data_IF_883977768053
#
_entry.id   IF_883977768053
#
_cell.length_a   1.000
_cell.length_b   1.000
_cell.length_c   1.000
_cell.angle_alpha   90.00
_cell.angle_beta   90.00
_cell.angle_gamma   90.00
#
_symmetry.space_group_name_H-M   'P 1'
#
loop_
_entity.id
_entity.type
_entity.pdbx_description
1 polymer ?
#
# COMPACT_ATOMS: atom_id res chain seq x y z
N UNK A 1 -24.89 6.23 3.00
CA UNK A 1 -23.37 5.86 3.61
C UNK A 1 -22.66 4.80 2.86
N UNK A 2 -21.38 5.51 2.51
CA UNK A 2 -20.68 5.15 1.32
C UNK A 2 -19.85 3.79 1.68
N UNK A 3 -19.58 3.41 3.13
CA UNK A 3 -18.93 2.45 3.62
C UNK A 3 -18.59 2.30 4.96
N UNK A 4 -18.64 1.07 5.17
CA UNK A 4 -18.07 1.19 6.65
C UNK A 4 -16.48 -0.03 6.81
N UNK A 5 -15.40 0.37 7.15
CA UNK A 5 -14.19 -0.06 7.43
C UNK A 5 -13.41 -0.61 8.42
N UNK A 6 -13.51 -1.96 8.73
CA UNK A 6 -13.45 -2.35 10.00
C UNK A 6 -12.02 -3.13 10.12
N UNK A 7 -10.79 -2.19 11.18
CA UNK A 7 -9.49 -3.05 11.01
C UNK A 7 -9.38 -3.45 12.36
N UNK A 8 -8.90 -4.30 12.44
CA UNK A 8 -8.38 -5.56 13.99
C UNK A 8 -7.23 -4.75 14.29
N UNK A 9 -7.47 -4.51 16.13
CA UNK A 9 -5.92 -4.40 16.17
C UNK A 9 -5.03 -5.22 16.07
N UNK A 10 -3.46 -4.82 15.08
CA UNK A 10 -2.56 -4.96 14.91
C UNK A 10 -1.14 -4.74 15.70
N UNK A 11 -0.31 -5.90 15.93
CA UNK A 11 0.73 -5.81 16.62
C UNK A 11 1.92 -5.48 15.36
N UNK A 12 2.02 -3.91 15.36
CA UNK A 12 2.85 -3.25 14.91
C UNK A 12 4.58 -3.22 15.17
N UNK A 13 4.88 -3.49 16.09
CA UNK A 13 6.41 -3.63 16.74
C UNK A 13 7.22 -4.71 15.77
N UNK A 14 6.52 -5.84 15.18
CA UNK A 14 7.29 -6.44 14.23
C UNK A 14 8.17 -5.60 13.24
N UNK A 15 9.76 -5.32 13.57
CA UNK A 15 10.52 -5.01 12.34
C UNK A 15 9.85 -5.34 11.30
N UNK A 16 9.16 -6.90 11.08
CA UNK A 16 9.10 -7.11 9.30
C UNK A 16 8.63 -6.18 8.32
N UNK A 17 7.33 -5.67 9.86
CA UNK A 17 5.90 -4.93 9.19
C UNK A 17 6.82 -3.61 7.98
N UNK A 18 7.91 -3.16 8.91
CA UNK A 18 8.26 -1.80 8.04
C UNK A 18 9.10 -2.01 6.99
N UNK A 19 9.77 -3.34 6.82
CA UNK A 19 9.97 -3.97 5.33
C UNK A 19 8.68 -3.94 4.32
N UNK A 20 7.70 -4.80 5.09
CA UNK A 20 6.35 -4.87 3.99
C UNK A 20 5.52 -3.77 3.72
N UNK A 21 5.84 -2.47 4.93
CA UNK A 21 5.05 -1.39 4.37
C UNK A 21 6.42 -0.67 2.97
N UNK A 22 7.18 -0.45 3.24
CA UNK A 22 8.26 -0.17 2.37
C UNK A 22 8.22 -0.77 1.00
N UNK A 23 7.95 -1.67 0.81
CA UNK A 23 7.31 -2.34 -0.27
C UNK A 23 6.27 -1.69 -0.88
N UNK A 24 5.57 -1.49 -0.28
CA UNK A 24 4.04 -0.96 -0.98
C UNK A 24 3.87 0.33 -1.54
N UNK A 25 3.12 0.38 -2.24
CA UNK A 25 3.30 1.82 -2.58
C UNK A 25 1.77 2.41 -3.34
N UNK A 26 0.99 3.50 -2.64
CA UNK A 26 -0.29 3.69 -3.18
C UNK A 26 -0.40 4.72 -3.86
N UNK A 27 -1.60 5.07 -4.71
CA UNK A 27 -1.57 6.47 -5.20
C UNK A 27 -2.68 6.35 -6.01
N UNK A 28 -3.30 8.32 -5.96
CA UNK A 28 -4.74 8.23 -6.37
C UNK A 28 -5.08 8.09 -7.65
N UNK A 29 -3.97 7.59 -8.60
CA UNK A 29 -4.82 7.56 -9.84
C UNK A 29 -4.62 5.62 -10.13
N UNK A 30 -4.66 4.93 -9.26
CA UNK A 30 -5.19 3.12 -8.98
C UNK A 30 -6.53 3.66 -8.73
N UNK A 31 -7.25 4.08 -9.79
CA UNK A 31 -9.10 4.54 -9.75
C UNK A 31 -9.21 3.71 -11.43
N UNK A 32 -10.94 3.68 -11.21
CA UNK A 32 -11.41 3.41 -13.01
C UNK A 32 -11.31 4.84 -13.49
N UNK A 33 -11.48 4.98 -15.22
CA UNK A 33 -11.68 5.87 -15.88
C UNK A 33 -12.79 6.86 -15.30
N UNK A 34 -13.73 6.56 -14.64
CA UNK A 34 -14.74 7.58 -13.83
C UNK A 34 -14.30 8.15 -12.98
N UNK A 35 -13.78 7.19 -12.30
CA UNK A 35 -13.09 8.32 -11.12
C UNK A 35 -11.72 8.89 -11.40
N UNK A 36 -11.28 8.88 -12.24
CA UNK A 36 -10.28 9.73 -13.33
C UNK A 36 -9.81 10.95 -12.35
N UNK A 37 -8.50 11.53 -11.33
CA UNK A 37 -8.50 12.48 -10.85
C UNK A 37 -8.68 13.64 -12.02
N UNK A 38 -9.16 14.89 -11.09
CA UNK A 38 -9.35 15.91 -11.92
C UNK A 38 -8.17 16.98 -11.54
N UNK A 39 -8.14 18.17 -11.94
CA UNK A 39 -7.17 19.35 -11.86
C UNK A 39 -5.77 19.40 -12.48
N UNK A 40 -5.13 20.60 -12.25
CA UNK A 40 -3.40 20.38 -12.77
C UNK A 40 -2.50 19.53 -11.23
N UNK A 41 -3.27 19.99 -10.17
CA UNK A 41 -2.33 19.06 -9.05
C UNK A 41 -2.52 17.67 -8.98
N UNK A 42 -3.61 17.21 -9.16
CA UNK A 42 -3.91 16.18 -9.25
C UNK A 42 -3.37 15.28 -10.52
N UNK A 43 -3.33 15.82 -11.39
CA UNK A 43 -2.61 15.59 -12.79
C UNK A 43 -1.49 15.22 -12.70
N UNK A 44 -0.16 16.27 -12.05
CA UNK A 44 1.17 16.77 -11.64
C UNK A 44 1.61 14.98 -10.46
N UNK A 45 0.55 14.57 -9.50
CA UNK A 45 0.36 13.57 -8.94
C UNK A 45 0.65 12.33 -8.99
N UNK A 46 0.33 12.27 -10.73
CA UNK A 46 0.73 10.75 -11.62
C UNK A 46 1.99 10.60 -11.43
N UNK A 47 3.13 11.57 -12.04
CA UNK A 47 3.88 11.34 -12.36
C UNK A 47 5.31 11.74 -10.77
N UNK A 48 4.73 12.07 -10.00
CA UNK A 48 5.23 12.34 -8.58
C UNK A 48 5.58 11.02 -7.80
N UNK A 49 3.95 10.31 -7.60
CA UNK A 49 4.28 9.12 -6.67
C UNK A 49 4.92 8.20 -7.43
N UNK A 50 4.81 8.19 -9.10
CA UNK A 50 5.91 7.11 -9.84
C UNK A 50 6.79 7.17 -9.07
N UNK A 51 7.68 8.55 -9.29
CA UNK A 51 9.12 8.61 -9.19
C UNK A 51 9.32 8.47 -7.49
N UNK A 52 8.81 8.80 -6.98
CA UNK A 52 8.78 8.90 -5.55
C UNK A 52 8.92 6.98 -4.82
N UNK A 53 8.03 6.26 -5.94
CA UNK A 53 8.06 5.07 -5.57
C UNK A 53 9.16 4.15 -6.16
N UNK A 54 9.66 4.39 -7.44
CA UNK A 54 10.97 3.67 -8.13
C UNK A 54 12.06 4.21 -7.28
N UNK A 55 11.80 5.21 -6.97
CA UNK A 55 13.47 5.99 -6.11
C UNK A 55 13.29 5.00 -4.75
N UNK A 56 12.28 4.85 -4.02
CA UNK A 56 12.30 4.20 -2.54
C UNK A 56 12.99 3.03 -2.68
N UNK A 57 11.99 2.08 -3.81
CA UNK A 57 12.26 0.74 -4.41
C UNK A 57 13.78 0.37 -4.45
N UNK A 58 14.46 1.10 -5.45
CA UNK A 58 15.85 1.50 -5.82
C UNK A 58 16.79 1.57 -4.74
N UNK A 59 16.80 2.72 -3.90
CA UNK A 59 17.66 2.78 -2.30
C UNK A 59 17.18 1.73 -1.46
N UNK A 60 16.00 1.25 -1.14
CA UNK A 60 15.92 0.22 -0.59
C UNK A 60 16.30 -1.12 -0.55
N UNK A 61 16.86 -1.22 -2.31
CA UNK A 61 16.92 -2.35 -2.99
C UNK A 61 15.72 -3.28 -2.67
N UNK A 62 14.56 -3.01 -2.90
CA UNK A 62 13.16 -3.31 -2.82
C UNK A 62 12.94 -3.96 -4.74
N UNK A 63 12.24 -4.97 -5.01
CA UNK A 63 11.34 -5.29 -6.12
C UNK A 63 10.03 -4.39 -5.99
N UNK A 64 10.01 -3.60 -7.38
CA UNK A 64 9.04 -3.25 -7.27
C UNK A 64 7.71 -3.45 -7.92
N UNK A 65 6.91 -4.92 -6.99
CA UNK A 65 5.95 -5.54 -7.89
C UNK A 65 4.50 -5.26 -7.23
N UNK A 66 3.55 -5.30 -7.82
CA UNK A 66 2.01 -5.38 -7.12
C UNK A 66 1.96 -6.47 -6.91
N UNK A 67 1.31 -6.56 -5.12
CA UNK A 67 0.74 -7.92 -4.78
C UNK A 67 -0.58 -7.97 -5.53
N UNK A 68 -0.73 -9.64 -5.73
CA UNK A 68 -1.68 -10.15 -6.30
C UNK A 68 -3.09 -10.20 -5.06
N UNK A 69 -2.72 -9.84 -3.93
CA UNK A 69 -4.18 -10.24 -2.78
C UNK A 69 -2.96 -9.22 -1.77
N UNK A 70 -3.56 -9.18 -0.79
CA UNK A 70 -3.55 -9.20 0.38
C UNK A 70 -2.52 -9.56 1.25
N UNK A 71 -3.08 -11.25 1.29
CA UNK A 71 -2.32 -12.06 1.41
C UNK A 71 -0.70 -12.44 1.18
N UNK A 72 -0.69 -11.55 0.12
CA UNK A 72 0.73 -11.83 -0.46
C UNK A 72 1.88 -11.05 0.45
N UNK A 73 1.33 -9.88 1.16
CA UNK A 73 2.39 -9.26 1.65
C UNK A 73 2.28 -9.36 3.26
N UNK A 74 0.80 -9.54 3.79
CA UNK A 74 -0.13 -9.86 4.98
C UNK A 74 0.05 -10.71 5.68
N UNK A 75 -0.05 -11.72 5.20
CA UNK A 75 0.21 -13.07 5.33
C UNK A 75 -0.13 -13.50 6.89
N UNK A 76 -1.22 -12.88 7.68
CA UNK A 76 -1.97 -13.15 8.92
C UNK A 76 -1.75 -14.15 9.63
N UNK A 77 -0.63 -14.64 10.68
CA UNK A 77 -0.86 -15.79 11.94
C UNK A 77 -1.77 -15.68 12.13
N UNK A 78 -2.97 -15.92 12.25
CA UNK A 78 -4.18 -16.10 13.04
C UNK A 78 -3.70 -16.85 14.43
N UNK A 79 -2.85 -16.70 14.97
CA UNK A 79 -2.68 -17.59 16.24
C UNK A 79 -4.02 -16.91 16.66
N UNK A 80 -4.56 -18.20 16.70
CA UNK A 80 -6.26 -18.35 17.85
C UNK A 80 -5.54 -17.98 19.35
N UNK A 81 -6.50 -16.55 20.08
CA UNK A 81 -5.92 -16.03 21.11
C UNK A 81 -6.13 -17.54 22.32
N UNK A 82 -5.05 -18.04 22.78
CA UNK A 82 -4.94 -19.22 23.96
C UNK A 82 -6.56 -18.29 25.04
N UNK A 83 -7.26 -19.50 25.15
CA UNK A 83 -8.64 -18.83 26.51
C UNK A 83 -7.45 -19.06 27.60
#
# INVERSE_FOLDING_TARGET
>A
TVAKLQFPQQDISDDRNLDKMDALSFTPWRVTAEHRPLGNIMRVRKEVYRHSSILRHQLNRQQRIEPRSADEVLAVNFETPRS
#
